data_IF_619034544343
#
_entry.id   IF_619034544343
#
_cell.length_a   1.000
_cell.length_b   1.000
_cell.length_c   1.000
_cell.angle_alpha   90.00
_cell.angle_beta   90.00
_cell.angle_gamma   90.00
#
_symmetry.space_group_name_H-M   'P 1'
#
loop_
_entity.id
_entity.type
_entity.pdbx_description
1 polymer ?
#
# COMPACT_ATOMS: atom_id res chain seq x y z
N UNK A 1 -17.12 36.41 -19.00
CA UNK A 1 -15.64 35.39 -19.85
C UNK A 1 -14.76 34.84 -18.54
N UNK A 2 -14.53 35.46 -17.68
CA UNK A 2 -13.54 35.10 -16.14
C UNK A 2 -13.99 34.15 -15.74
N UNK A 3 -15.57 33.52 -15.66
CA UNK A 3 -16.01 32.62 -14.89
C UNK A 3 -15.92 30.93 -15.91
N UNK A 4 -16.24 31.29 -17.28
CA UNK A 4 -15.60 30.32 -18.42
C UNK A 4 -14.40 30.02 -18.15
N UNK A 5 -13.35 30.55 -18.12
CA UNK A 5 -11.88 30.11 -18.35
C UNK A 5 -11.86 29.42 -17.00
N UNK A 6 -12.13 29.29 -16.11
CA UNK A 6 -12.36 28.79 -14.96
C UNK A 6 -13.22 27.26 -14.98
N UNK A 7 -14.03 27.31 -15.30
CA UNK A 7 -14.82 26.05 -15.76
C UNK A 7 -13.99 25.28 -16.56
N UNK A 8 -13.21 25.44 -17.77
CA UNK A 8 -12.69 25.08 -18.31
C UNK A 8 -11.55 24.39 -18.11
N UNK A 9 -10.49 25.52 -17.45
CA UNK A 9 -9.54 24.58 -16.51
C UNK A 9 -9.75 23.52 -15.54
N UNK A 10 -11.16 23.59 -14.97
CA UNK A 10 -11.19 22.54 -13.68
C UNK A 10 -11.93 21.42 -14.67
N UNK A 11 -12.45 21.44 -15.58
CA UNK A 11 -13.02 20.63 -16.78
C UNK A 11 -11.46 19.68 -17.58
N UNK A 12 -10.65 20.38 -18.04
CA UNK A 12 -9.35 20.05 -18.36
C UNK A 12 -8.62 19.11 -17.43
N UNK A 13 -8.40 19.89 -16.22
CA UNK A 13 -8.42 19.19 -14.95
C UNK A 13 -8.53 17.70 -14.64
N UNK A 14 -9.73 18.00 -14.48
CA UNK A 14 -10.95 16.72 -14.48
C UNK A 14 -10.49 15.25 -14.95
N UNK A 15 -10.30 15.84 -16.94
CA UNK A 15 -9.93 14.65 -17.96
C UNK A 15 -8.44 14.29 -17.59
N UNK A 16 -7.78 15.18 -17.41
CA UNK A 16 -6.31 14.88 -17.18
C UNK A 16 -6.15 14.13 -15.53
N UNK A 17 -6.85 14.33 -14.75
CA UNK A 17 -6.86 13.32 -13.69
C UNK A 17 -7.82 12.15 -13.78
N UNK A 18 -8.70 12.06 -15.00
CA UNK A 18 -9.30 10.17 -15.07
C UNK A 18 -8.20 9.43 -15.64
N UNK A 19 -7.52 9.33 -15.06
CA UNK A 19 -6.36 7.93 -15.52
C UNK A 19 -7.06 6.50 -15.73
N UNK A 20 -6.40 6.57 -17.13
CA UNK A 20 -6.88 4.81 -17.87
C UNK A 20 -6.15 4.15 -17.09
N UNK A 21 -6.46 3.16 -15.96
CA UNK A 21 -5.78 2.39 -15.95
C UNK A 21 -6.23 1.14 -15.98
N UNK A 22 -5.81 -0.56 -15.46
CA UNK A 22 -6.62 -1.36 -15.89
C UNK A 22 -6.80 -2.40 -14.09
N UNK A 23 -8.19 -1.88 -13.69
CA UNK A 23 -8.54 -2.19 -12.52
C UNK A 23 -7.57 -3.54 -11.79
N UNK A 24 -7.71 -4.45 -12.63
CA UNK A 24 -7.00 -5.73 -12.07
C UNK A 24 -5.46 -5.44 -11.30
N UNK A 25 -5.05 -4.45 -12.65
CA UNK A 25 -3.44 -4.11 -12.03
C UNK A 25 -3.25 -3.35 -10.90
N UNK A 26 -4.39 -3.16 -10.50
CA UNK A 26 -4.46 -1.96 -9.52
C UNK A 26 -4.24 -2.45 -7.96
N UNK A 27 -3.62 -1.67 -7.46
CA UNK A 27 -3.25 -2.17 -5.51
C UNK A 27 -4.27 -1.48 -4.76
N UNK A 28 -5.20 -0.46 -5.80
CA UNK A 28 -6.60 -0.19 -5.01
C UNK A 28 -7.82 -0.74 -5.62
N UNK A 29 -7.74 -2.07 -5.99
CA UNK A 29 -8.43 -3.20 -6.12
C UNK A 29 -8.29 -4.10 -5.91
N UNK A 30 -8.03 -4.15 -4.38
CA UNK A 30 -7.35 -5.15 -3.74
C UNK A 30 -8.26 -6.92 -3.86
N UNK A 31 -7.93 -7.75 -4.40
CA UNK A 31 -8.17 -9.30 -5.04
C UNK A 31 -7.79 -10.20 -3.58
N UNK A 32 -6.99 -10.09 -3.28
CA UNK A 32 -6.55 -10.54 -1.38
C UNK A 32 -6.63 -10.47 -0.26
N UNK A 33 -6.00 -11.07 0.89
CA UNK A 33 -6.45 -10.81 2.00
C UNK A 33 -4.96 -9.95 2.39
N UNK A 34 -3.89 -9.83 1.49
CA UNK A 34 -2.74 -9.16 1.88
C UNK A 34 -3.07 -7.66 1.46
N UNK A 35 -3.67 -7.48 0.10
CA UNK A 35 -3.89 -6.35 -0.52
C UNK A 35 -5.03 -5.65 0.37
N UNK A 36 -5.65 -6.20 0.55
CA UNK A 36 -7.15 -5.48 1.15
C UNK A 36 -6.11 -4.89 2.56
N UNK A 37 -6.00 -5.53 3.83
CA UNK A 37 -5.13 -5.23 4.64
C UNK A 37 -3.74 -3.62 4.43
N UNK A 38 -3.69 -3.90 3.59
CA UNK A 38 -2.22 -2.98 2.87
C UNK A 38 -3.39 -1.63 2.61
N UNK A 39 -4.48 -2.01 1.67
CA UNK A 39 -5.21 -0.99 0.93
C UNK A 39 -5.71 -0.06 2.32
N UNK A 40 -6.48 -0.57 3.45
CA UNK A 40 -6.79 -0.56 4.68
C UNK A 40 -6.17 0.38 5.25
N UNK A 41 -5.11 -0.08 5.75
CA UNK A 41 -3.42 0.71 6.23
C UNK A 41 -3.00 2.40 5.56
N UNK A 42 -3.45 2.04 3.95
CA UNK A 42 -3.41 3.22 2.84
C UNK A 42 -4.20 4.47 3.55
N UNK A 43 -5.53 3.95 2.98
CA UNK A 43 -6.84 4.55 3.70
C UNK A 43 -6.59 5.74 4.73
N UNK A 44 -6.16 4.49 6.35
CA UNK A 44 -5.88 5.15 7.57
C UNK A 44 -5.09 6.28 7.54
N UNK A 45 -3.53 6.27 6.58
CA UNK A 45 -2.70 6.50 6.80
C UNK A 45 -3.41 8.21 5.79
N UNK A 46 -3.91 7.81 4.88
CA UNK A 46 -4.15 9.22 3.55
C UNK A 46 -5.43 9.81 4.39
N UNK A 47 -6.35 9.37 5.21
CA UNK A 47 -7.39 10.01 6.19
C UNK A 47 -6.59 10.96 7.21
N UNK A 48 -5.59 10.23 7.99
CA UNK A 48 -4.77 11.27 8.54
C UNK A 48 -3.69 12.36 8.23
N UNK A 49 -3.90 12.11 6.98
CA UNK A 49 -2.48 13.37 6.42
C UNK A 49 -3.43 14.29 5.86
N UNK A 50 -4.54 13.45 5.16
CA UNK A 50 -5.72 14.50 5.08
C UNK A 50 -6.36 15.68 6.03
N UNK A 51 -7.21 14.86 6.96
CA UNK A 51 -6.89 15.45 8.01
C UNK A 51 -6.00 17.01 8.66
N UNK A 52 -4.63 16.33 8.83
CA UNK A 52 -3.23 17.39 8.91
C UNK A 52 -3.52 18.64 8.13
N UNK A 53 -3.80 18.01 6.69
CA UNK A 53 -3.50 19.13 5.69
C UNK A 53 -4.53 20.47 5.65
N UNK A 54 -5.67 19.73 6.14
CA UNK A 54 -6.95 20.77 6.32
C UNK A 54 -7.11 21.29 7.05
N UNK A 55 -6.46 20.98 8.93
CA UNK A 55 -5.77 21.96 9.98
C UNK A 55 -5.24 23.05 9.49
N UNK A 56 -3.85 22.09 9.21
CA UNK A 56 -2.71 23.34 8.48
C UNK A 56 -3.10 24.60 7.90
N UNK A 57 -3.94 24.04 6.47
CA UNK A 57 -4.82 25.09 5.40
C UNK A 57 -5.64 26.10 6.42
N UNK A 58 -6.50 25.71 7.45
CA UNK A 58 -7.50 26.33 7.72
C UNK A 58 -6.43 27.32 9.02
N UNK A 59 -5.91 26.80 9.45
CA UNK A 59 -4.69 27.78 10.43
C UNK A 59 -4.25 28.90 9.58
N UNK A 60 -3.51 28.75 8.48
CA UNK A 60 -2.93 29.41 7.44
C UNK A 60 -4.05 30.50 6.91
N UNK A 61 -4.88 30.04 6.61
CA UNK A 61 -6.19 31.02 5.50
C UNK A 61 -6.31 32.27 7.01
N UNK A 62 -6.90 31.23 8.22
CA UNK A 62 -6.91 32.67 9.12
C UNK A 62 -6.00 33.01 9.64
N UNK A 63 -4.40 32.27 9.90
CA UNK A 63 -3.41 33.82 9.99
C UNK A 63 -3.28 34.75 8.87
N UNK A 64 -3.29 34.49 7.68
CA UNK A 64 -3.79 35.30 6.78
C UNK A 64 -4.61 36.43 6.47
N UNK A 65 -5.87 35.96 6.66
CA UNK A 65 -6.89 36.94 6.91
C UNK A 65 -6.84 38.04 8.17
N UNK A 66 -6.69 37.46 9.76
CA UNK A 66 -6.32 37.72 10.69
C UNK A 66 -5.64 38.88 10.67
N UNK A 67 -3.91 38.40 10.65
CA UNK A 67 -2.74 39.30 10.84
C UNK A 67 -2.23 40.14 9.47
N UNK A 68 -2.82 39.87 8.45
CA UNK A 68 -2.52 40.46 7.16
C UNK A 68 -2.72 42.71 7.56
N UNK A 69 -1.63 42.86 7.15
CA UNK A 69 -1.63 44.48 7.50
C UNK A 69 -1.92 45.14 6.60
N UNK A 70 -3.65 46.01 7.02
CA UNK A 70 -4.01 47.03 6.19
C UNK A 70 -3.38 48.53 6.03
N UNK A 71 -3.39 48.95 4.93
CA UNK A 71 -3.09 49.97 4.55
C UNK A 71 -3.21 51.01 5.12
N UNK A 72 -1.97 51.89 5.74
CA UNK A 72 -1.68 53.12 6.29
C UNK A 72 -2.02 52.78 7.95
N UNK A 73 -1.71 51.58 8.36
CA UNK A 73 -1.36 50.82 9.66
C UNK A 73 0.02 51.03 10.23
N UNK A 74 0.31 51.25 10.65
CA UNK A 74 2.03 51.67 11.64
C UNK A 74 1.99 51.22 12.65
N UNK A 75 0.97 50.46 13.43
CA UNK A 75 1.09 49.84 14.69
C UNK A 75 2.10 48.65 14.73
N UNK A 76 2.77 49.12 15.70
CA UNK A 76 3.63 47.78 15.86
C UNK A 76 2.51 46.43 16.57
N UNK A 77 2.76 45.62 16.30
CA UNK A 77 1.97 44.22 16.72
C UNK A 77 2.71 44.14 18.03
N UNK A 78 1.61 43.81 19.14
CA UNK A 78 2.03 43.22 20.34
C UNK A 78 2.75 42.04 20.42
N UNK A 79 3.71 41.64 21.30
CA UNK A 79 4.75 41.00 21.03
C UNK A 79 4.36 39.81 22.20
N UNK A 80 3.64 38.56 21.57
CA UNK A 80 2.87 37.84 22.56
C UNK A 80 4.29 36.64 22.68
N UNK A 81 4.75 36.43 23.90
CA UNK A 81 5.83 35.15 24.03
C UNK A 81 5.14 33.38 23.88
N UNK A 82 5.18 32.98 24.23
CA UNK A 82 5.04 31.74 23.68
C UNK A 82 3.73 30.66 24.67
N UNK A 83 2.99 29.96 24.03
CA UNK A 83 1.77 29.31 24.71
C UNK A 83 2.12 27.88 25.42
N UNK A 84 2.44 27.55 26.74
CA UNK A 84 3.01 26.26 26.81
C UNK A 84 1.90 25.32 26.38
N UNK A 85 0.51 25.56 26.85
CA UNK A 85 -0.54 24.92 26.62
C UNK A 85 -0.78 24.40 24.77
N UNK A 86 -0.41 25.27 24.05
CA UNK A 86 -0.25 25.33 22.89
C UNK A 86 0.99 24.38 22.25
N UNK A 87 2.19 24.18 23.32
CA UNK A 87 3.36 23.68 23.10
C UNK A 87 3.05 22.40 23.19
N UNK A 88 2.27 22.01 24.11
CA UNK A 88 2.22 20.40 24.72
C UNK A 88 0.85 20.09 23.57
N UNK A 89 -0.38 20.71 22.98
CA UNK A 89 -0.86 20.29 22.18
C UNK A 89 -0.55 19.73 21.07
N UNK A 90 0.19 20.83 19.88
CA UNK A 90 1.00 20.51 18.77
C UNK A 90 2.03 19.47 19.03
N UNK A 91 2.70 18.78 20.18
CA UNK A 91 3.65 17.89 20.30
C UNK A 91 2.54 16.68 20.72
N UNK A 92 1.72 16.85 21.57
CA UNK A 92 1.14 15.47 22.15
C UNK A 92 -0.07 14.86 20.89
N UNK A 93 -0.60 15.62 20.36
CA UNK A 93 -1.38 15.25 18.76
C UNK A 93 -0.86 14.28 17.92
N UNK A 94 0.43 15.03 17.19
CA UNK A 94 1.17 14.22 16.32
C UNK A 94 1.98 12.51 16.85
N UNK A 95 2.22 12.71 18.01
CA UNK A 95 2.69 11.87 18.63
C UNK A 95 1.21 10.73 18.99
N UNK A 96 0.44 10.99 19.35
CA UNK A 96 -1.22 10.05 19.65
C UNK A 96 -1.15 9.49 17.56
N UNK A 97 -1.40 10.67 16.63
CA UNK A 97 -1.27 10.29 15.73
C UNK A 97 -0.70 8.76 14.70
N UNK A 98 0.51 9.20 15.67
CA UNK A 98 1.51 7.91 14.84
C UNK A 98 1.33 6.82 15.89
N UNK A 99 0.80 6.81 17.08
CA UNK A 99 0.65 5.62 17.83
C UNK A 99 -0.50 4.66 16.97
N UNK A 100 -1.38 5.97 16.63
CA UNK A 100 -2.37 5.08 15.98
C UNK A 100 -2.35 4.42 14.39
N UNK A 101 -1.59 4.82 13.98
CA UNK A 101 -0.74 4.30 12.45
C UNK A 101 0.10 3.35 12.84
N UNK A 102 1.35 3.20 13.82
CA UNK A 102 2.43 2.65 14.35
C UNK A 102 2.21 1.23 15.19
N UNK A 103 0.16 0.95 15.66
CA UNK A 103 -0.24 -0.55 16.07
C UNK A 103 -0.57 -1.11 14.76
N UNK A 104 -1.34 -0.81 14.12
CA UNK A 104 -1.69 -1.80 13.11
C UNK A 104 -0.80 -2.00 11.98
N UNK A 105 0.11 -1.15 11.67
CA UNK A 105 1.48 -1.25 10.74
C UNK A 105 2.56 -2.40 11.29
N UNK A 106 2.31 -2.03 13.05
CA UNK A 106 3.53 -3.03 13.39
C UNK A 106 2.79 -4.58 13.35
N UNK A 107 1.43 -4.77 13.67
CA UNK A 107 0.83 -6.06 13.97
C UNK A 107 0.74 -6.52 12.39
N UNK A 108 0.59 -5.93 11.60
CA UNK A 108 0.30 -6.22 10.20
C UNK A 108 1.46 -7.24 9.68
N UNK A 109 2.75 -5.95 9.98
CA UNK A 109 4.07 -6.67 9.55
C UNK A 109 4.84 -7.79 10.04
N UNK A 110 4.05 -8.28 11.70
CA UNK A 110 4.41 -9.39 12.05
C UNK A 110 3.10 -10.69 11.11
N UNK A 111 2.18 -10.46 11.17
CA UNK A 111 0.91 -11.49 10.74
C UNK A 111 1.67 -11.57 9.35
N UNK A 112 1.57 -10.59 8.36
CA UNK A 112 2.13 -11.14 7.19
C UNK A 112 3.54 -12.20 6.75
N UNK A 113 4.52 -11.82 8.00
CA UNK A 113 5.79 -12.57 7.95
C UNK A 113 5.44 -13.83 8.61
N UNK A 114 4.37 -14.12 8.61
CA UNK A 114 3.65 -15.72 9.58
C UNK A 114 3.57 -16.53 8.41
N UNK A 115 4.96 -17.42 8.49
CA UNK A 115 4.83 -18.84 7.42
C UNK A 115 4.98 -19.82 7.39
N UNK A 116 4.34 -19.73 9.12
CA UNK A 116 4.78 -21.09 9.89
C UNK A 116 3.73 -22.38 9.81
N UNK A 117 2.55 -22.16 8.62
CA UNK A 117 1.53 -23.19 8.36
C UNK A 117 2.07 -23.62 6.90
N UNK A 118 3.19 -23.20 6.22
CA UNK A 118 4.09 -24.08 5.30
C UNK A 118 3.72 -25.39 5.51
N UNK A 119 4.38 -25.52 5.94
CA UNK A 119 4.79 -26.79 6.55
C UNK A 119 3.92 -28.12 6.87
N UNK A 120 2.74 -27.40 7.18
CA UNK A 120 1.41 -27.84 7.68
C UNK A 120 1.68 -29.68 6.75
N UNK A 121 1.22 -30.39 7.51
CA UNK A 121 0.77 -31.48 7.36
C UNK A 121 -0.77 -32.23 7.66
N UNK A 122 -1.67 -33.16 6.82
CA UNK A 122 -2.73 -33.61 7.23
C UNK A 122 -2.37 -34.82 7.92
N UNK A 123 -3.53 -35.65 8.44
CA UNK A 123 -3.37 -37.41 9.05
C UNK A 123 -2.34 -38.13 8.43
N UNK A 124 -2.70 -37.75 7.05
CA UNK A 124 -2.07 -38.95 5.92
C UNK A 124 -0.70 -38.61 5.68
N UNK A 125 -0.21 -37.62 6.30
CA UNK A 125 1.21 -36.94 6.02
C UNK A 125 1.28 -35.57 4.27
N UNK A 126 -0.09 -35.78 4.06
CA UNK A 126 0.50 -34.86 2.65
C UNK A 126 0.58 -33.38 3.05
N UNK A 127 1.16 -32.68 2.71
CA UNK A 127 1.14 -31.32 2.65
C UNK A 127 -0.03 -30.71 2.30
N UNK A 128 -1.05 -30.06 3.46
CA UNK A 128 -1.95 -28.95 3.33
C UNK A 128 -1.96 -27.85 2.84
N UNK A 129 -0.24 -27.20 2.88
CA UNK A 129 -0.02 -25.80 2.40
C UNK A 129 0.13 -25.57 0.62
N UNK A 130 -0.34 -25.26 -0.08
CA UNK A 130 0.03 -24.82 -1.27
C UNK A 130 1.32 -23.80 -1.44
N UNK A 131 2.63 -24.70 -1.52
CA UNK A 131 3.96 -23.88 -1.79
C UNK A 131 4.26 -23.90 -3.14
N UNK A 132 5.19 -22.57 -3.71
CA UNK A 132 5.21 -22.41 -4.75
C UNK A 132 6.66 -21.57 -4.57
N UNK A 133 7.36 -22.43 -5.56
CA UNK A 133 8.85 -22.06 -5.75
C UNK A 133 8.88 -21.09 -6.78
N UNK A 134 9.31 -19.70 -6.61
CA UNK A 134 9.46 -18.52 -7.59
C UNK A 134 10.44 -17.81 -8.02
N UNK A 135 11.46 -18.56 -9.20
CA UNK A 135 12.18 -18.49 -9.88
C UNK A 135 12.17 -17.08 -10.70
N UNK A 136 13.17 -15.82 -10.41
CA UNK A 136 13.37 -15.14 -11.41
C UNK A 136 14.40 -14.76 -12.44
N UNK A 137 14.56 -14.43 -13.23
CA UNK A 137 15.81 -14.63 -14.21
C UNK A 137 15.61 -13.61 -15.15
N UNK A 138 16.71 -13.33 -16.04
CA UNK A 138 15.85 -12.25 -17.51
C UNK A 138 16.09 -12.59 -18.27
N UNK A 139 14.44 -12.58 -18.71
CA UNK A 139 13.28 -11.63 -18.39
C UNK A 139 12.32 -12.77 -18.37
N UNK A 140 12.58 -13.87 -17.29
CA UNK A 140 11.07 -14.70 -17.36
C UNK A 140 10.98 -14.80 -15.70
N UNK A 141 10.18 -15.65 -15.42
CA UNK A 141 9.45 -16.10 -14.23
C UNK A 141 9.36 -17.59 -14.36
N UNK A 142 9.72 -18.41 -13.62
CA UNK A 142 9.65 -19.58 -12.94
C UNK A 142 8.31 -19.92 -12.25
N UNK A 143 7.79 -20.94 -12.21
CA UNK A 143 6.66 -21.07 -10.84
C UNK A 143 6.97 -22.29 -10.98
N UNK A 144 7.43 -23.20 -10.12
CA UNK A 144 7.58 -24.65 -9.54
C UNK A 144 6.50 -24.90 -8.27
N UNK A 145 5.89 -26.37 -8.55
CA UNK A 145 4.82 -26.39 -7.34
C UNK A 145 5.28 -27.95 -7.14
N UNK A 146 6.21 -27.86 -6.00
CA UNK A 146 6.44 -29.27 -5.47
C UNK A 146 6.03 -30.36 -5.03
N UNK A 147 4.99 -29.84 -4.23
CA UNK A 147 3.66 -30.26 -3.78
C UNK A 147 2.66 -31.40 -4.96
N UNK A 148 2.82 -30.47 -6.31
CA UNK A 148 1.70 -31.01 -7.48
C UNK A 148 2.98 -31.54 -9.30
N UNK A 149 4.19 -31.34 -8.18
CA UNK A 149 5.16 -32.08 -9.73
C UNK A 149 5.10 -31.24 -11.10
N UNK A 150 5.04 -30.14 -10.77
CA UNK A 150 5.02 -29.51 -12.09
C UNK A 150 5.68 -27.88 -12.26
N UNK A 151 5.94 -27.13 -13.75
CA UNK A 151 6.19 -26.40 -13.90
C UNK A 151 5.82 -25.19 -14.42
N UNK A 152 5.61 -24.36 -14.32
CA UNK A 152 5.45 -23.28 -15.45
C UNK A 152 6.17 -21.62 -15.70
N UNK A 153 6.10 -21.15 -16.66
CA UNK A 153 6.97 -20.42 -17.37
C UNK A 153 5.95 -19.03 -17.51
N UNK A 154 6.07 -17.84 -16.87
CA UNK A 154 5.44 -16.35 -17.29
C UNK A 154 3.61 -16.96 -16.55
N UNK A 155 3.46 -17.80 -16.05
CA UNK A 155 1.58 -18.05 -15.11
C UNK A 155 1.64 -18.45 -14.28
N UNK A 156 1.33 -17.99 -13.13
CA UNK A 156 1.14 -17.77 -11.68
C UNK A 156 -0.36 -19.27 -12.30
N UNK A 157 -0.17 -20.28 -11.65
CA UNK A 157 -1.54 -20.96 -10.93
C UNK A 157 -1.39 -21.05 -10.01
N UNK A 158 -2.38 -20.44 -9.27
CA UNK A 158 -2.93 -20.56 -7.55
C UNK A 158 -4.13 -20.62 -7.36
N UNK A 159 -4.71 -21.57 -6.12
CA UNK A 159 -6.24 -22.00 -5.71
C UNK A 159 -6.47 -20.59 -5.69
N UNK A 160 -8.09 -20.31 -5.25
CA UNK A 160 -8.78 -19.17 -4.74
C UNK A 160 -9.04 -19.57 -3.02
N UNK A 161 -9.05 -18.54 -2.19
CA UNK A 161 -9.72 -18.53 -1.33
C UNK A 161 -8.62 -19.50 -0.41
N UNK A 162 -7.42 -19.60 -0.59
CA UNK A 162 -6.29 -20.61 0.00
C UNK A 162 -5.37 -19.73 0.05
N UNK A 163 -3.99 -19.92 0.90
CA UNK A 163 -2.82 -19.64 1.19
C UNK A 163 -2.10 -19.64 0.47
N UNK A 164 -1.63 -19.44 -0.39
CA UNK A 164 -0.19 -19.72 -1.63
C UNK A 164 0.79 -19.42 -0.32
N UNK A 165 1.92 -19.90 -0.42
CA UNK A 165 3.51 -19.67 0.16
C UNK A 165 4.38 -19.78 -0.61
N UNK A 166 4.91 -18.73 -1.04
CA UNK A 166 5.93 -18.32 -2.03
C UNK A 166 7.10 -18.43 -1.44
N UNK A 167 8.05 -19.14 -2.26
CA UNK A 167 9.80 -19.27 -1.86
C UNK A 167 10.21 -18.52 -3.07
N UNK A 168 10.70 -17.27 -2.69
CA UNK A 168 11.12 -15.88 -4.15
C UNK A 168 12.96 -16.33 -4.02
N UNK A 169 13.34 -16.51 -5.03
CA UNK A 169 15.25 -16.33 -5.70
C UNK A 169 14.87 -16.15 -6.77
N UNK A 170 16.62 -15.42 -6.94
CA UNK A 170 16.70 -15.03 -8.23
C UNK A 170 17.44 -15.77 -8.72
N UNK A 171 18.20 -16.38 -10.00
CA UNK A 171 18.84 -17.04 -10.41
C UNK A 171 19.99 -16.04 -11.00
N UNK A 172 20.30 -15.01 -11.53
CA UNK A 172 21.00 -14.23 -12.09
C UNK A 172 21.25 -13.24 -11.16
N UNK A 173 20.46 -11.75 -11.13
CA UNK A 173 20.41 -10.54 -10.39
C UNK A 173 19.33 -10.54 -9.82
N UNK A 174 18.89 -9.36 -9.00
CA UNK A 174 17.98 -8.87 -8.01
C UNK A 174 17.20 -8.18 -8.70
N UNK A 175 15.95 -9.56 -8.77
CA UNK A 175 14.31 -8.95 -9.33
C UNK A 175 13.39 -8.27 -7.88
N UNK A 176 12.34 -7.95 -8.39
CA UNK A 176 10.98 -8.01 -7.78
C UNK A 176 9.79 -8.27 -8.05
N UNK A 177 9.08 -9.23 -7.16
CA UNK A 177 7.85 -9.79 -7.31
C UNK A 177 6.95 -9.24 -6.78
N UNK A 178 5.57 -8.55 -7.82
CA UNK A 178 4.48 -7.97 -7.21
C UNK A 178 3.57 -8.49 -8.29
N UNK A 179 2.09 -8.61 -7.58
CA UNK A 179 0.93 -8.91 -7.89
C UNK A 179 0.21 -7.46 -7.28
N UNK A 180 0.14 -6.40 -7.97
CA UNK A 180 -0.42 -5.28 -7.16
C UNK A 180 -1.89 -5.36 -6.80
N UNK A 181 -2.79 -6.53 -7.23
CA UNK A 181 -4.08 -6.64 -6.47
C UNK A 181 -4.04 -7.74 -5.34
N UNK A 182 -2.82 -8.47 -5.27
CA UNK A 182 -2.70 -9.46 -4.18
C UNK A 182 -2.09 -9.03 -3.25
N UNK A 183 -0.83 -8.03 -3.34
CA UNK A 183 -0.22 -7.07 -2.21
C UNK A 183 0.75 -7.80 -2.67
N UNK A 184 2.13 -7.50 -1.66
CA UNK A 184 3.44 -7.98 -1.10
C UNK A 184 4.56 -7.97 -2.36
N UNK A 185 5.08 -6.73 -2.76
CA UNK A 185 6.02 -6.30 -3.64
C UNK A 185 7.43 -6.78 -2.53
N UNK A 186 8.33 -7.84 -3.30
CA UNK A 186 8.98 -8.49 -2.73
C UNK A 186 10.33 -8.55 -3.65
N UNK A 187 11.73 -8.44 -3.02
CA UNK A 187 13.27 -8.22 -3.99
C UNK A 187 13.09 -10.28 -4.00
N UNK A 188 13.76 -10.38 -5.28
CA UNK A 188 14.26 -11.42 -4.93
C UNK A 188 16.01 -11.96 -4.91
N UNK A 189 16.46 -12.46 -4.74
CA UNK A 189 18.30 -12.32 -4.01
C UNK A 189 18.52 -13.40 -4.21
N UNK A 190 20.03 -13.42 -5.22
CA UNK A 190 20.93 -15.03 -5.41
C UNK A 190 21.33 -15.93 -3.84
N UNK A 191 20.99 -14.90 -3.13
CA UNK A 191 22.30 -15.17 -2.00
C UNK A 191 21.46 -15.95 -1.12
N UNK A 192 19.79 -15.40 -1.02
CA UNK A 192 18.61 -16.14 0.36
C UNK A 192 17.42 -16.43 -0.77
N UNK A 193 16.98 -17.12 -0.19
CA UNK A 193 15.26 -17.26 0.02
C UNK A 193 14.55 -16.35 0.78
N UNK A 194 13.30 -15.89 -0.04
CA UNK A 194 12.22 -14.40 1.04
C UNK A 194 11.58 -15.43 0.53
N UNK A 195 10.19 -15.95 2.10
CA UNK A 195 9.55 -16.21 1.86
C UNK A 195 8.15 -15.51 2.48
N UNK A 196 7.16 -15.83 1.58
CA UNK A 196 5.80 -15.07 1.95
C UNK A 196 4.73 -15.52 1.75
N UNK A 197 3.58 -15.40 2.36
CA UNK A 197 2.05 -15.72 1.73
C UNK A 197 1.21 -14.72 0.99
N UNK A 198 0.35 -15.12 0.01
CA UNK A 198 -0.19 -14.51 -0.69
C UNK A 198 -1.77 -15.10 -0.93
N UNK A 199 -3.17 -14.70 -0.73
CA UNK A 199 -4.66 -15.36 -0.50
C UNK A 199 -5.39 -14.46 -1.89
N UNK A 200 -5.91 -15.50 -2.52
CA UNK A 200 -6.47 -14.82 -3.86
C UNK A 200 -8.19 -14.87 -3.99
N UNK A 201 -8.76 -14.01 -3.82
CA UNK A 201 -10.19 -13.85 -4.02
C UNK A 201 -11.08 -14.50 -4.78
N UNK A 202 -11.55 -15.90 -4.72
CA UNK A 202 -12.60 -15.68 -5.99
C UNK A 202 -13.32 -15.09 -6.85
N UNK A 203 -13.28 -15.20 -8.41
CA UNK A 203 -14.44 -13.96 -9.23
C UNK A 203 -12.89 -12.96 -9.79
N UNK A 204 -11.90 -12.56 -8.58
CA UNK A 204 -10.96 -11.60 -8.50
C UNK A 204 -9.67 -11.64 -9.29
N UNK A 205 -9.69 -13.25 -9.03
CA UNK A 205 -7.89 -14.15 -9.10
C UNK A 205 -7.73 -14.27 -10.61
N UNK A 206 -9.11 -14.36 -11.74
CA UNK A 206 -9.01 -14.66 -12.94
C UNK A 206 -8.35 -13.38 -13.71
N UNK A 207 -8.81 -12.54 -13.72
CA UNK A 207 -8.12 -10.86 -13.78
C UNK A 207 -7.20 -10.48 -13.74
N UNK A 208 -6.36 -10.74 -12.27
CA UNK A 208 -5.44 -10.81 -11.98
C UNK A 208 -4.36 -11.98 -12.47
N UNK A 209 -4.65 -12.71 -12.96
CA UNK A 209 -3.69 -14.51 -13.32
C UNK A 209 -3.69 -13.98 -14.75
N UNK A 210 -4.74 -13.51 -15.83
CA UNK A 210 -4.16 -13.23 -17.43
C UNK A 210 -3.21 -12.41 -17.43
N UNK A 211 -2.70 -11.84 -16.41
CA UNK A 211 -1.73 -10.63 -16.75
C UNK A 211 -0.02 -10.60 -16.42
N UNK A 212 0.46 -11.64 -15.88
CA UNK A 212 2.05 -12.21 -15.55
C UNK A 212 2.18 -12.93 -16.92
#
# INVERSE_FOLDING_TARGET
>A
MKKWRIASLIAVFTLILSGCGQPYLSALNPAGEVAKKQYDLMLLSTSIMVLVIIVVVILFVLALLKFRRKKGDNSIPKQIEGNHKLEILWTVIPIVLLIILAVPTIYYTFYFSDVSAKDGKDADGNPTAVQINVRASLYWWEFEYPNDGFITGQELVVPTDEKGYFNLKASDVKHSFWIPSAGGKLDTNTDNVIEFWLEFNEGKSEEAGRTF
#
